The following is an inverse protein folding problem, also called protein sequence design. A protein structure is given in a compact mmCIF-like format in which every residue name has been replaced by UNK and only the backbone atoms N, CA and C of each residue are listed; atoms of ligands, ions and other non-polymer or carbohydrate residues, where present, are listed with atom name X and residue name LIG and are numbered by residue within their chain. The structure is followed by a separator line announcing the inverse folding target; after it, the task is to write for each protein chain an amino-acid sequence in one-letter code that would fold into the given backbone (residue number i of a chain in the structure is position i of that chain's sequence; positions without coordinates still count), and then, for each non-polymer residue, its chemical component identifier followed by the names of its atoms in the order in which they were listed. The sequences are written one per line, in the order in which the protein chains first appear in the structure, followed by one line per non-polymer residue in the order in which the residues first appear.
data_IF_319281230216
#
_entry.id   IF_319281230216
#
_cell.length_a   1.000
_cell.length_b   1.000
_cell.length_c   1.000
_cell.angle_alpha   90.00
_cell.angle_beta   90.00
_cell.angle_gamma   90.00
#
_symmetry.space_group_name_H-M   'P 1'
#
loop_
_entity.id
_entity.type
_entity.pdbx_description
1 polymer ?
#
# COMPACT_ATOMS: atom_id res chain seq x y z
N UNK A 1 47.55 8.73 -9.74
CA UNK A 1 46.92 10.02 -8.98
C UNK A 1 45.63 9.15 -8.85
N UNK A 2 45.09 8.23 -7.37
CA UNK A 2 44.05 7.52 -7.37
C UNK A 2 42.56 8.62 -7.23
N UNK A 3 41.87 8.36 -7.47
CA UNK A 3 40.54 8.90 -7.03
C UNK A 3 39.59 8.52 -6.33
N UNK A 4 40.20 7.57 -5.96
CA UNK A 4 38.94 7.25 -4.57
C UNK A 4 39.14 7.19 -3.40
N UNK A 5 38.20 8.18 -3.43
CA UNK A 5 37.09 8.76 -2.40
C UNK A 5 36.40 7.44 -1.69
N UNK A 6 36.22 7.45 -0.76
CA UNK A 6 35.02 6.62 0.20
C UNK A 6 34.22 7.53 0.73
N UNK A 7 32.95 7.29 0.05
CA UNK A 7 31.88 8.07 0.10
C UNK A 7 30.70 7.17 0.84
N UNK A 8 30.15 7.60 1.64
CA UNK A 8 28.96 7.14 2.68
C UNK A 8 27.87 7.12 1.68
N UNK A 9 27.10 7.03 1.43
CA UNK A 9 25.59 7.27 0.94
C UNK A 9 25.08 7.41 1.78
N UNK A 10 24.37 8.49 2.01
CA UNK A 10 23.48 9.11 2.90
C UNK A 10 22.19 8.15 2.82
N UNK A 11 21.67 7.17 3.80
CA UNK A 11 20.55 6.65 3.77
C UNK A 11 19.06 7.69 3.40
N UNK A 12 18.17 6.51 2.31
CA UNK A 12 17.00 7.25 2.08
C UNK A 12 16.08 7.29 2.78
N UNK A 13 15.51 8.50 3.16
CA UNK A 13 14.67 8.71 4.51
C UNK A 13 13.68 7.53 4.29
N UNK A 14 12.86 6.87 5.38
CA UNK A 14 12.07 5.63 5.25
C UNK A 14 10.76 6.12 6.21
N UNK A 15 9.62 5.62 6.01
CA UNK A 15 8.25 6.12 6.80
C UNK A 15 7.48 4.95 6.73
N UNK A 16 6.98 4.44 8.22
CA UNK A 16 6.33 3.62 8.23
C UNK A 16 4.88 3.91 9.08
N UNK A 17 3.90 3.09 8.55
CA UNK A 17 2.17 3.56 8.67
C UNK A 17 1.45 2.59 8.77
N UNK A 18 0.20 2.11 9.67
CA UNK A 18 -0.25 0.79 9.47
C UNK A 18 -1.86 1.29 9.60
N UNK A 19 -2.65 1.23 8.84
CA UNK A 19 -3.91 1.55 9.08
C UNK A 19 -5.33 0.42 8.04
N UNK A 20 -6.41 0.50 8.87
CA UNK A 20 -7.42 -0.56 7.99
C UNK A 20 -8.16 0.24 7.50
N UNK A 21 -9.02 -0.69 6.18
CA UNK A 21 -9.70 -0.07 5.42
C UNK A 21 -10.67 0.37 5.77
N UNK A 22 -11.97 1.22 5.12
CA UNK A 22 -12.83 1.76 5.33
C UNK A 22 -14.32 0.98 4.80
N UNK A 23 -15.11 1.17 4.74
CA UNK A 23 -16.64 0.79 3.91
C UNK A 23 -16.14 0.48 1.97
N UNK A 24 -15.24 1.72 1.77
CA UNK A 24 -14.81 1.46 0.16
C UNK A 24 -13.67 1.01 -0.17
N UNK A 25 -13.03 -0.39 1.08
CA UNK A 25 -12.18 -0.50 0.71
C UNK A 25 -10.50 0.35 0.51
N UNK A 26 -10.93 1.47 1.07
CA UNK A 26 -9.61 1.97 1.07
C UNK A 26 -9.17 2.52 2.46
N UNK A 27 -8.17 2.60 2.24
CA UNK A 27 -6.86 3.19 3.44
C UNK A 27 -5.75 4.54 2.78
N UNK A 28 -5.82 5.59 3.68
CA UNK A 28 -5.37 6.69 3.80
C UNK A 28 -4.09 7.18 4.24
N UNK A 29 -2.55 7.14 3.91
CA UNK A 29 -1.45 6.96 4.95
C UNK A 29 -1.38 8.57 4.64
N UNK A 30 -0.98 9.67 5.85
CA UNK A 30 -0.69 10.39 6.17
C UNK A 30 0.95 10.43 6.22
N UNK A 31 1.46 11.17 5.67
CA UNK A 31 3.13 11.28 5.98
C UNK A 31 3.63 12.55 7.03
N UNK A 32 4.82 12.49 7.76
CA UNK A 32 4.78 13.50 7.75
C UNK A 32 5.53 14.82 7.12
N UNK A 33 4.89 16.13 7.10
CA UNK A 33 5.63 16.89 6.41
C UNK A 33 6.79 17.05 6.39
N UNK A 34 7.05 17.63 5.05
CA UNK A 34 8.75 17.05 4.69
C UNK A 34 9.32 16.13 4.73
N UNK A 35 8.47 14.57 5.11
CA UNK A 35 9.35 13.63 4.87
C UNK A 35 9.55 13.32 3.52
N UNK A 36 9.23 13.55 2.08
CA UNK A 36 9.65 13.43 1.30
C UNK A 36 9.44 14.77 0.61
N UNK A 37 10.21 14.90 -0.74
CA UNK A 37 10.45 15.49 -1.63
C UNK A 37 9.85 15.75 -2.85
N UNK A 38 8.93 14.58 -3.25
CA UNK A 38 8.13 14.37 -4.21
C UNK A 38 7.51 12.77 -3.90
N UNK A 39 6.30 12.21 -4.83
CA UNK A 39 6.19 11.12 -3.98
C UNK A 39 7.24 9.77 -4.26
N UNK A 40 6.67 8.99 -2.53
CA UNK A 40 7.58 8.33 -2.16
C UNK A 40 7.51 6.51 -3.24
N UNK A 41 8.33 5.68 -2.97
CA UNK A 41 8.43 4.52 -3.56
C UNK A 41 7.23 3.86 -2.02
N UNK A 42 6.38 3.00 -1.95
CA UNK A 42 6.07 2.92 -1.63
C UNK A 42 5.49 0.98 -1.58
N UNK A 43 5.94 0.30 -0.43
CA UNK A 43 5.73 -1.48 -0.61
C UNK A 43 4.39 -1.38 0.47
N UNK A 44 3.50 -2.36 0.30
CA UNK A 44 2.78 -2.81 0.69
C UNK A 44 2.64 -3.83 1.44
N UNK A 45 2.16 -4.19 2.51
CA UNK A 45 1.92 -5.23 3.36
C UNK A 45 0.52 -5.59 3.55
N UNK A 46 -0.50 -6.94 2.96
CA UNK A 46 -1.77 -6.74 3.48
C UNK A 46 -1.54 -7.69 4.72
N UNK A 47 -2.16 -7.52 5.88
CA UNK A 47 -2.17 -7.95 7.15
C UNK A 47 -3.82 -9.23 6.82
N UNK A 48 -3.59 -10.39 6.49
CA UNK A 48 -4.38 -11.61 6.11
C UNK A 48 -5.89 -11.04 6.23
N UNK A 49 -6.94 -11.32 5.24
CA UNK A 49 -8.07 -11.34 5.51
C UNK A 49 -8.90 -12.46 4.08
N UNK A 50 -10.00 -13.12 4.86
CA UNK A 50 -11.00 -13.95 4.13
C UNK A 50 -10.91 -13.19 2.67
N UNK A 51 -10.52 -14.45 1.85
CA UNK A 51 -10.94 -13.75 0.07
C UNK A 51 -9.89 -12.23 -0.52
N UNK A 52 -8.78 -12.08 0.15
CA UNK A 52 -7.98 -10.97 -0.43
C UNK A 52 -7.64 -11.54 -1.98
N UNK A 53 -7.57 -9.79 -3.06
CA UNK A 53 -7.74 -10.26 -4.26
C UNK A 53 -6.50 -9.80 -5.09
N UNK A 54 -6.97 -8.49 -4.35
CA UNK A 54 -5.83 -7.52 -4.63
C UNK A 54 -5.58 -6.67 -3.86
N UNK A 55 -4.71 -5.79 -4.38
CA UNK A 55 -4.71 -3.82 -3.50
C UNK A 55 -4.17 -3.21 -4.60
N UNK A 56 -4.39 -2.33 -4.80
CA UNK A 56 -3.66 -1.16 -5.59
C UNK A 56 -3.65 0.29 -5.26
N UNK A 57 -2.16 0.84 -5.23
CA UNK A 57 -1.90 2.47 -4.66
C UNK A 57 -3.02 3.04 -5.90
N UNK A 58 -3.81 4.04 -5.27
CA UNK A 58 -4.71 4.84 -5.97
C UNK A 58 -4.18 6.06 -6.00
N UNK A 59 -3.83 6.59 -5.10
CA UNK A 59 -2.73 8.15 -4.79
C UNK A 59 -2.05 8.37 -4.34
N UNK A 60 -0.22 8.64 -4.80
CA UNK A 60 0.23 8.92 -4.03
C UNK A 60 1.19 10.46 -4.23
N UNK A 61 1.71 10.86 -3.02
CA UNK A 61 2.24 12.17 -3.09
C UNK A 61 3.15 12.16 -1.91
N UNK A 62 3.74 13.24 -1.94
CA UNK A 62 4.77 13.42 -0.82
C UNK A 62 4.38 13.77 0.64
N UNK A 63 2.48 13.70 0.94
CA UNK A 63 2.11 14.39 2.07
C UNK A 63 1.50 12.56 2.42
N UNK A 64 0.95 12.30 1.83
CA UNK A 64 -0.16 10.99 1.48
C UNK A 64 -0.05 10.12 0.58
N UNK A 65 -0.46 8.54 0.87
CA UNK A 65 -0.57 7.53 -0.16
C UNK A 65 -2.05 7.19 0.30
N UNK A 66 -2.62 6.52 -0.67
CA UNK A 66 -3.88 5.95 -0.55
C UNK A 66 -3.31 4.94 -1.38
N UNK A 67 -4.59 3.33 -0.61
CA UNK A 67 -4.32 1.97 -1.13
C UNK A 67 -5.83 1.74 -1.13
N UNK A 68 -6.34 1.42 -2.42
CA UNK A 68 -7.39 0.66 -2.33
C UNK A 68 -7.03 -1.28 -2.05
N UNK A 69 -8.32 -2.01 -1.29
CA UNK A 69 -7.64 -3.35 -1.56
C UNK A 69 -9.10 -3.56 -1.88
N UNK A 70 -9.24 -4.95 -2.09
CA UNK A 70 -10.66 -6.00 -3.09
C UNK A 70 -10.06 -7.57 -2.43
N UNK A 71 -11.66 -7.52 -2.23
CA UNK A 71 -11.61 -9.22 -1.75
C UNK A 71 -12.46 -9.96 -3.39
N UNK A 72 -12.40 -11.11 -3.05
CA UNK A 72 -13.10 -11.98 -3.64
C UNK A 72 -14.77 -11.95 -3.56
N UNK A 73 -15.88 -11.41 -3.85
CA UNK A 73 -16.98 -11.96 -3.74
C UNK A 73 -17.30 -12.83 -4.55
N UNK A 74 -17.37 -14.54 -3.66
CA UNK A 74 -17.45 -16.11 -4.26
C UNK A 74 -18.98 -15.55 -4.46
N UNK A 75 -19.51 -15.85 -5.38
CA UNK A 75 -20.55 -16.07 -5.98
C UNK A 75 -20.83 -17.34 -6.63
N UNK A 76 -21.75 -18.28 -5.70
CA UNK A 76 -22.03 -19.76 -6.11
C UNK A 76 -23.36 -19.50 -7.07
N UNK A 77 -23.79 -19.83 -7.89
CA UNK A 77 -25.15 -20.12 -8.53
C UNK A 77 -25.23 -21.75 -8.76
N UNK A 78 -26.16 -22.71 -8.37
CA UNK A 78 -26.20 -24.10 -8.17
C UNK A 78 -24.93 -24.78 -7.90
N UNK A 79 -24.01 -24.07 -6.92
CA UNK A 79 -23.12 -24.60 -7.17
C UNK A 79 -21.35 -24.94 -8.13
N UNK A 80 -21.96 -24.10 -8.77
CA UNK A 80 -21.07 -23.78 -9.68
C UNK A 80 -20.32 -22.62 -9.12
N UNK A 81 -18.75 -22.39 -9.21
CA UNK A 81 -18.03 -21.07 -9.08
C UNK A 81 -17.88 -19.90 -9.94
N UNK A 82 -18.78 -18.88 -10.25
CA UNK A 82 -18.84 -18.09 -10.92
C UNK A 82 -17.07 -17.13 -10.45
N UNK A 83 -16.61 -16.79 -11.90
CA UNK A 83 -15.72 -15.30 -11.53
C UNK A 83 -15.99 -14.57 -10.77
N UNK A 84 -15.52 -14.45 -9.59
CA UNK A 84 -15.92 -13.80 -8.56
C UNK A 84 -15.82 -11.81 -9.03
N UNK A 85 -16.46 -11.36 -8.74
CA UNK A 85 -16.33 -9.51 -8.93
C UNK A 85 -15.66 -9.07 -7.63
N UNK A 86 -15.21 -8.40 -7.96
CA UNK A 86 -14.13 -7.84 -6.98
C UNK A 86 -15.11 -6.73 -6.00
N UNK A 87 -14.94 -6.90 -4.96
CA UNK A 87 -15.83 -6.15 -3.83
C UNK A 87 -14.83 -5.78 -2.71
N UNK A 88 -15.17 -4.32 -2.45
CA UNK A 88 -14.33 -3.28 -1.07
C UNK A 88 -13.98 -4.12 -0.45
N UNK A 89 -12.63 -4.16 0.21
CA UNK A 89 -12.61 -5.25 1.37
C UNK A 89 -12.41 -4.31 2.35
N UNK A 90 -13.49 -4.17 3.40
CA UNK A 90 -13.73 -3.63 4.66
C UNK A 90 -12.86 -4.20 5.61
N UNK A 91 -12.28 -3.05 6.54
CA UNK A 91 -11.58 -3.89 7.79
C UNK A 91 -10.38 -4.53 7.63
N UNK A 92 -9.85 -4.69 6.70
CA UNK A 92 -8.62 -5.25 6.56
C UNK A 92 -7.08 -4.31 6.99
N UNK A 93 -6.44 -4.58 7.64
CA UNK A 93 -5.16 -4.31 8.17
C UNK A 93 -4.23 -4.03 7.06
N UNK A 94 -3.65 -2.96 6.82
CA UNK A 94 -2.61 -2.70 5.95
C UNK A 94 -1.45 -1.62 6.57
N UNK A 95 -0.62 -2.77 6.02
CA UNK A 95 0.90 -1.70 6.44
C UNK A 95 1.83 -1.62 4.95
N UNK A 96 1.97 0.10 5.54
CA UNK A 96 2.74 0.58 4.52
C UNK A 96 3.76 1.08 4.79
N UNK A 97 5.77 1.17 3.47
CA UNK A 97 6.21 1.25 3.86
C UNK A 97 7.16 2.23 2.68
N UNK A 98 7.29 3.32 3.17
CA UNK A 98 7.49 4.65 2.13
C UNK A 98 8.90 4.70 2.42
N UNK A 99 9.30 4.88 1.15
CA UNK A 99 11.57 4.90 0.65
C UNK A 99 11.31 5.98 0.04
N UNK A 100 12.33 7.24 0.39
CA UNK A 100 12.26 8.40 -0.63
C UNK A 100 13.22 7.84 -1.91
N UNK A 101 13.26 8.43 -2.74
CA UNK A 101 13.49 7.86 -4.32
C UNK A 101 14.89 8.16 -4.65
#
# INVERSE_FOLDING_TARGET
MPTNGTYTPTSPRVERATGTTDGSGNVTFAWPAGAFSGPPVVTIGVQGGTAFRSHTITANSATSTTVNVLVAAGVTLLGIGVLAVGAPAAGITVHAHAVAP
#
